data_IF_197264711986
#
_entry.id   IF_197264711986
#
_cell.length_a   1.000
_cell.length_b   1.000
_cell.length_c   1.000
_cell.angle_alpha   90.00
_cell.angle_beta   90.00
_cell.angle_gamma   90.00
#
_symmetry.space_group_name_H-M   'P 1'
#
loop_
_entity.id
_entity.type
_entity.pdbx_description
1 polymer ?
#
# COMPACT_ATOMS: atom_id res chain seq x y z
N UNK A 1 -13.93 11.18 -7.21
CA UNK A 1 -13.55 11.30 -5.53
C UNK A 1 -12.26 11.20 -6.39
N UNK A 2 -11.62 10.78 -4.91
CA UNK A 2 -9.78 11.01 -5.76
C UNK A 2 -9.25 9.78 -5.43
N UNK A 3 -7.97 10.22 -6.36
CA UNK A 3 -6.62 8.48 -6.47
C UNK A 3 -5.92 8.72 -5.02
N UNK A 4 -5.69 7.68 -4.08
CA UNK A 4 -4.88 7.70 -3.04
C UNK A 4 -3.96 6.99 -2.92
N UNK A 5 -2.72 7.21 -2.90
CA UNK A 5 -1.44 6.49 -2.95
C UNK A 5 -1.29 6.23 -1.52
N UNK A 6 -0.70 5.14 -1.45
CA UNK A 6 0.27 4.25 -0.22
C UNK A 6 0.90 3.00 -0.34
N UNK A 7 1.24 2.81 0.56
CA UNK A 7 2.23 1.17 1.01
C UNK A 7 1.21 0.61 1.88
N UNK A 8 1.08 -0.23 1.97
CA UNK A 8 0.51 -1.37 3.05
C UNK A 8 2.43 -1.89 3.34
N UNK A 9 2.96 -1.71 4.70
CA UNK A 9 3.91 -2.51 4.64
C UNK A 9 3.61 -4.15 5.46
N UNK A 10 4.03 -5.15 5.16
CA UNK A 10 4.21 -6.54 5.75
C UNK A 10 5.07 -6.55 6.96
N UNK A 11 4.30 -7.42 8.13
CA UNK A 11 5.52 -7.30 9.11
C UNK A 11 6.22 -8.53 8.98
N UNK A 12 6.35 -9.06 7.43
CA UNK A 12 6.85 -10.29 7.31
C UNK A 12 6.68 -10.52 5.99
N UNK A 13 8.44 -10.39 5.10
CA UNK A 13 8.21 -11.19 3.47
C UNK A 13 6.86 -12.31 3.42
N UNK A 14 6.19 -12.55 2.09
CA UNK A 14 5.39 -13.44 1.73
C UNK A 14 6.38 -14.76 1.39
N UNK A 15 6.12 -16.03 1.93
CA UNK A 15 6.54 -17.21 2.26
C UNK A 15 5.89 -17.30 0.56
N UNK A 16 6.97 -18.60 0.10
CA UNK A 16 6.63 -18.87 -1.51
C UNK A 16 5.17 -19.32 -1.74
N UNK A 17 4.25 -20.34 -0.56
CA UNK A 17 2.95 -20.36 -0.71
C UNK A 17 1.97 -19.06 -0.68
N UNK A 18 2.08 -18.24 0.63
CA UNK A 18 1.74 -16.84 0.29
C UNK A 18 1.62 -15.98 -0.93
N UNK A 19 2.74 -16.62 -1.79
CA UNK A 19 3.26 -15.65 -3.30
C UNK A 19 2.61 -16.54 -4.02
N UNK A 20 2.27 -17.64 -4.49
CA UNK A 20 2.01 -18.23 -5.13
C UNK A 20 0.18 -17.99 -5.08
N UNK A 21 -0.26 -18.35 -3.34
CA UNK A 21 -1.85 -17.56 -3.44
C UNK A 21 -2.45 -16.25 -4.59
N UNK A 22 -1.43 -15.47 -3.71
CA UNK A 22 -1.35 -13.87 -4.42
C UNK A 22 -1.68 -14.04 -5.83
N UNK A 23 -0.64 -14.94 -6.51
CA UNK A 23 -0.88 -14.88 -7.86
C UNK A 23 -2.20 -15.42 -8.40
N UNK A 24 -2.83 -15.99 -8.05
CA UNK A 24 -4.57 -16.97 -7.69
C UNK A 24 -5.94 -15.59 -7.20
N UNK A 25 -5.50 -14.52 -6.81
CA UNK A 25 -5.94 -13.92 -6.50
C UNK A 25 -6.29 -12.60 -7.50
N UNK A 26 -7.45 -12.84 -8.23
CA UNK A 26 -7.72 -11.65 -9.33
C UNK A 26 -8.18 -10.77 -8.90
N UNK A 27 -8.67 -10.28 -7.53
CA UNK A 27 -8.99 -8.94 -6.74
C UNK A 27 -7.36 -8.34 -6.67
N UNK A 28 -6.65 -8.87 -6.96
CA UNK A 28 -4.98 -8.42 -6.57
C UNK A 28 -4.30 -8.18 -7.62
N UNK A 29 -4.21 -8.70 -8.68
CA UNK A 29 -4.46 -8.41 -10.33
C UNK A 29 -4.84 -7.40 -11.13
N UNK A 30 -5.64 -6.45 -10.35
CA UNK A 30 -6.69 -5.57 -11.18
C UNK A 30 -6.01 -4.35 -11.43
N UNK A 31 -4.70 -4.49 -10.79
CA UNK A 31 -3.71 -3.19 -10.96
C UNK A 31 -3.62 -1.89 -9.70
N UNK A 32 -4.63 -2.46 -8.77
CA UNK A 32 -4.74 -1.55 -7.60
C UNK A 32 -3.86 -1.72 -6.69
N UNK A 33 -3.16 -3.07 -6.61
CA UNK A 33 -2.22 -2.77 -5.90
C UNK A 33 -1.03 -3.83 -6.16
N UNK A 34 0.24 -3.65 -6.70
CA UNK A 34 1.17 -4.06 -6.69
C UNK A 34 2.23 -4.27 -5.55
N UNK A 35 2.85 -5.69 -5.76
CA UNK A 35 4.02 -6.18 -4.77
C UNK A 35 4.85 -5.58 -5.13
N UNK A 36 5.86 -5.15 -3.77
CA UNK A 36 7.49 -5.13 -4.08
C UNK A 36 7.65 -5.39 -3.08
N UNK A 37 9.05 -5.86 -2.67
CA UNK A 37 9.69 -6.98 -2.08
C UNK A 37 11.66 -6.84 -2.54
N UNK A 38 11.58 -6.50 -1.26
CA UNK A 38 13.52 -6.79 -1.24
C UNK A 38 13.65 -7.69 0.10
N UNK A 39 14.78 -8.24 0.56
CA UNK A 39 15.51 -8.95 1.53
C UNK A 39 15.26 -8.50 2.60
N UNK A 40 14.19 -8.89 3.24
CA UNK A 40 13.74 -8.60 5.07
C UNK A 40 12.57 -7.45 4.90
N UNK A 41 11.80 -7.18 3.59
CA UNK A 41 10.73 -6.07 3.65
C UNK A 41 9.96 -6.69 2.21
N UNK A 42 8.72 -6.28 3.04
CA UNK A 42 7.97 -6.68 1.27
C UNK A 42 6.47 -5.74 1.90
N UNK A 43 5.64 -5.13 0.60
CA UNK A 43 5.18 -4.33 0.78
C UNK A 43 4.21 -4.27 -0.31
N UNK A 44 2.79 -3.95 -0.03
CA UNK A 44 2.12 -3.60 -1.68
C UNK A 44 2.11 -2.06 -1.42
N UNK A 45 2.27 -1.76 -2.63
CA UNK A 45 1.82 0.13 -3.34
C UNK A 45 0.43 -0.63 -3.32
N UNK A 46 -0.38 0.87 -2.67
CA UNK A 46 -1.64 0.52 -3.45
C UNK A 46 -2.06 2.24 -4.17
N UNK A 47 -2.85 2.15 -5.42
CA UNK A 47 -3.68 2.80 -5.45
C UNK A 47 -5.31 2.54 -5.90
N UNK A 48 -6.28 3.61 -4.98
CA UNK A 48 -7.26 3.52 -4.86
C UNK A 48 -8.10 4.96 -5.05
N UNK A 49 -9.14 4.72 -5.70
CA UNK A 49 -9.94 6.01 -5.93
C UNK A 49 -10.96 6.14 -4.42
N UNK A 50 -11.31 6.98 -4.00
CA UNK A 50 -12.06 7.32 -2.45
C UNK A 50 -12.42 8.77 -2.39
N UNK A 51 -13.28 9.04 -1.38
CA UNK A 51 -13.38 10.57 -0.55
C UNK A 51 -12.45 10.77 0.46
N UNK A 52 -12.03 10.00 1.18
CA UNK A 52 -11.18 10.17 1.70
C UNK A 52 -10.08 9.11 1.80
N UNK A 53 -9.09 9.63 2.50
CA UNK A 53 -7.36 8.31 2.98
C UNK A 53 -7.54 7.04 3.21
N UNK A 54 -8.91 7.07 4.68
CA UNK A 54 -9.20 6.24 5.77
C UNK A 54 -10.38 5.73 4.69
N UNK A 55 -11.00 6.10 3.77
CA UNK A 55 -11.66 5.39 3.14
C UNK A 55 -11.02 3.88 2.16
N UNK A 56 -10.04 4.71 1.97
CA UNK A 56 -9.07 4.34 0.66
C UNK A 56 -8.31 2.82 1.38
N UNK A 57 -7.84 3.36 2.51
CA UNK A 57 -7.11 2.39 3.26
C UNK A 57 -8.03 1.33 3.61
N UNK A 58 -9.30 1.33 4.04
CA UNK A 58 -9.82 1.09 4.78
C UNK A 58 -10.57 -0.67 2.98
N UNK A 59 -10.49 0.23 2.31
CA UNK A 59 -10.93 -1.01 0.80
C UNK A 59 -9.86 -1.84 0.85
N UNK A 60 -8.77 -1.17 1.06
CA UNK A 60 -7.10 -2.14 0.84
C UNK A 60 -7.37 -3.14 1.45
N UNK A 61 -7.37 -2.73 3.13
CA UNK A 61 -7.33 -3.87 3.95
C UNK A 61 -8.44 -4.74 3.65
N UNK A 62 -9.73 -4.51 2.74
CA UNK A 62 -10.41 -5.41 3.09
C UNK A 62 -10.11 -6.67 1.88
N UNK A 63 -9.11 -6.22 1.25
CA UNK A 63 -8.78 -7.09 0.39
C UNK A 63 -8.02 -8.86 0.87
N UNK A 64 -7.36 -8.20 2.28
CA UNK A 64 -6.73 -9.65 3.10
C UNK A 64 -7.65 -10.05 3.61
N UNK A 65 -9.13 -9.66 3.25
CA UNK A 65 -10.48 -10.88 3.88
C UNK A 65 -9.34 -12.10 3.33
N UNK A 66 -9.44 -12.23 2.17
CA UNK A 66 -9.21 -13.16 1.18
C UNK A 66 -7.55 -13.81 0.94
N UNK A 67 -7.14 -12.77 1.71
CA UNK A 67 -5.55 -13.57 1.91
C UNK A 67 -4.76 -13.75 3.50
N UNK A 68 -5.86 -14.91 3.81
CA UNK A 68 -5.51 -15.09 5.42
C UNK A 68 -3.96 -15.23 5.55
N UNK A 69 -3.33 -15.32 6.45
CA UNK A 69 -1.92 -15.43 7.21
C UNK A 69 -1.03 -14.09 6.78
N UNK A 70 -1.50 -13.13 6.12
CA UNK A 70 -0.45 -11.95 5.71
C UNK A 70 -1.47 -11.13 7.08
N UNK A 71 0.28 -10.43 7.68
CA UNK A 71 -0.17 -9.11 8.32
C UNK A 71 0.38 -7.89 7.78
N UNK A 72 -0.41 -7.06 7.73
CA UNK A 72 -0.13 -5.35 7.75
C UNK A 72 0.45 -4.99 8.71
N UNK A 73 1.55 -4.59 9.27
CA UNK A 73 2.10 -3.74 10.19
C UNK A 73 1.77 -2.51 10.34
N UNK A 74 2.35 -1.50 9.34
CA UNK A 74 2.42 -0.29 8.67
C UNK A 74 1.43 0.03 7.78
N UNK A 75 0.73 1.19 7.80
CA UNK A 75 0.66 1.98 6.74
C UNK A 75 1.24 3.43 5.78
N UNK A 76 2.07 3.15 5.14
CA UNK A 76 3.00 4.41 4.84
C UNK A 76 2.56 4.90 3.82
N UNK A 77 2.93 6.47 3.44
CA UNK A 77 2.97 7.38 2.83
C UNK A 77 4.43 8.16 2.50
N UNK A 78 5.34 7.60 2.63
CA UNK A 78 6.91 7.91 2.59
C UNK A 78 7.06 8.14 1.38
N UNK A 79 6.76 6.80 0.18
CA UNK A 79 7.49 6.80 -1.16
C UNK A 79 5.73 7.93 -2.18
N UNK A 80 4.93 8.34 -1.93
CA UNK A 80 3.89 8.43 -1.78
C UNK A 80 3.35 9.78 -1.12
N UNK A 81 4.04 11.06 -1.28
CA UNK A 81 3.73 12.02 0.32
C UNK A 81 2.74 12.61 -0.24
N UNK A 82 3.05 13.86 0.81
CA UNK A 82 1.29 14.47 0.92
C UNK A 82 1.02 15.21 -0.12
N UNK A 83 2.03 16.05 -0.91
CA UNK A 83 1.80 16.26 -2.46
C UNK A 83 0.94 15.56 -3.59
N UNK A 84 1.47 13.79 -3.49
CA UNK A 84 0.98 13.62 -4.72
C UNK A 84 -0.42 13.16 -4.10
N UNK A 85 -0.46 13.04 -2.83
CA UNK A 85 -1.89 12.76 -2.18
C UNK A 85 -2.89 13.50 -2.43
N UNK A 86 -2.20 14.85 -2.69
CA UNK A 86 -3.09 16.13 -2.62
C UNK A 86 -3.53 16.85 -1.24
N UNK A 87 -2.35 16.55 -0.28
CA UNK A 87 -2.22 16.89 0.69
C UNK A 87 -1.79 17.86 1.31
N UNK A 88 -1.11 18.78 0.04
CA UNK A 88 -0.16 19.70 0.80
C UNK A 88 -0.60 20.97 1.03
N UNK A 89 0.11 21.34 2.28
CA UNK A 89 -0.52 22.65 2.86
C UNK A 89 1.53 23.13 2.71
N UNK A 90 0.40 25.02 3.16
CA UNK A 90 2.38 25.55 3.83
C UNK A 90 2.79 24.66 4.82
N UNK A 91 2.40 24.02 5.66
CA UNK A 91 3.28 23.56 6.68
C UNK A 91 4.04 22.32 6.50
N UNK A 92 3.45 21.74 5.03
CA UNK A 92 4.06 20.38 4.21
C UNK A 92 5.19 20.81 3.39
N UNK A 93 6.26 20.47 4.12
CA UNK A 93 7.58 20.62 2.85
C UNK A 93 8.02 19.24 2.92
N UNK A 94 8.35 18.82 1.69
CA UNK A 94 9.26 18.02 0.98
C UNK A 94 10.46 17.53 2.29
N UNK A 95 10.71 15.84 2.72
CA UNK A 95 11.67 15.81 3.13
C UNK A 95 13.49 16.32 2.16
N UNK A 96 13.69 16.70 3.01
CA UNK A 96 15.38 17.08 2.09
C UNK A 96 15.92 16.00 1.45
N UNK A 97 16.72 15.93 0.61
CA UNK A 97 17.44 14.81 -0.04
C UNK A 97 18.54 14.51 0.61
N UNK A 98 18.36 13.23 1.32
CA UNK A 98 19.58 12.76 1.47
C UNK A 98 21.34 13.16 1.33
N UNK A 99 22.16 13.71 2.14
CA UNK A 99 23.13 14.19 1.39
C UNK A 99 24.24 12.85 1.13
#
# INVERSE_FOLDING_TARGET
MRDWYFNLVLNAPLTEEQSNTLAHLDRFNDGRIGLAERPGYSRFMCSFEAETLTAAIAEALGFFEDFPGVLVRSVEMDHFDLTTNGMATPAVLPVPPHL
#
